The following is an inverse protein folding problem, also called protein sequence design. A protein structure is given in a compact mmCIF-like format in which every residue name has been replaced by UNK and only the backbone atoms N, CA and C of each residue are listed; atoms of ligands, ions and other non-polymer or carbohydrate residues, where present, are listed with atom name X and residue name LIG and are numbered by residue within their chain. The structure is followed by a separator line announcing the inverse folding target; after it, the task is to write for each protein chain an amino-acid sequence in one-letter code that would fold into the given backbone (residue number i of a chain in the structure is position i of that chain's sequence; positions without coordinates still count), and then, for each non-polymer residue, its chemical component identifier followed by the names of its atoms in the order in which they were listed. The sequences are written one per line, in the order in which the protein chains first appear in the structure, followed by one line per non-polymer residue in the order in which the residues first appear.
data_IF_528914698473
#
_entry.id   IF_528914698473
#
_cell.length_a   1.000
_cell.length_b   1.000
_cell.length_c   1.000
_cell.angle_alpha   90.00
_cell.angle_beta   90.00
_cell.angle_gamma   90.00
#
_symmetry.space_group_name_H-M   'P 1'
#
loop_
_entity.id
_entity.type
_entity.pdbx_description
1 polymer ?
#
# COMPACT_ATOMS: atom_id res chain seq x y z
N UNK A 1 16.86 10.40 10.96
CA UNK A 1 16.27 9.41 10.80
C UNK A 1 14.57 9.42 10.97
N UNK A 2 14.08 10.28 9.79
CA UNK A 2 12.61 10.48 9.95
C UNK A 2 12.37 10.44 8.82
N UNK A 3 12.23 9.66 8.00
CA UNK A 3 11.06 8.99 6.58
C UNK A 3 10.59 7.72 6.57
N UNK A 4 10.53 6.67 7.63
CA UNK A 4 10.47 5.34 7.25
C UNK A 4 9.09 4.93 7.55
N UNK A 5 8.15 5.76 8.07
CA UNK A 5 6.60 5.87 8.63
C UNK A 5 5.62 5.86 7.60
N UNK A 6 5.88 6.55 6.36
CA UNK A 6 4.61 6.75 5.62
C UNK A 6 3.89 5.77 4.60
N UNK A 7 4.74 4.22 4.89
CA UNK A 7 3.94 2.97 4.03
C UNK A 7 3.06 2.17 5.14
N UNK A 8 3.66 2.50 6.34
CA UNK A 8 2.90 1.69 7.97
C UNK A 8 1.86 2.52 8.00
N UNK A 9 2.42 4.16 7.88
CA UNK A 9 0.96 4.73 8.15
C UNK A 9 -0.42 4.63 6.99
N UNK A 10 -0.05 4.15 5.78
CA UNK A 10 -0.34 3.59 4.72
C UNK A 10 -1.23 2.70 4.28
N UNK A 11 -0.45 1.94 5.27
CA UNK A 11 -0.78 0.03 5.48
C UNK A 11 -1.85 0.21 6.46
N UNK A 12 -1.09 1.12 7.53
CA UNK A 12 -2.51 1.10 8.95
C UNK A 12 -3.93 2.18 8.64
N UNK A 13 -3.68 2.75 7.43
CA UNK A 13 -5.02 3.86 7.40
C UNK A 13 -5.43 2.92 6.42
N UNK A 14 -5.03 1.39 5.55
CA UNK A 14 -5.87 0.55 4.75
C UNK A 14 -6.86 -0.51 5.56
N UNK A 15 -6.17 -0.96 6.97
CA UNK A 15 -6.52 -1.73 7.54
C UNK A 15 -7.76 -1.03 8.60
N UNK A 16 -7.40 0.31 9.00
CA UNK A 16 -8.37 1.10 9.15
C UNK A 16 -9.66 1.49 8.33
N UNK A 17 -9.48 0.93 6.87
CA UNK A 17 -10.47 1.10 5.84
C UNK A 17 -11.19 -0.37 5.54
N UNK A 18 -10.58 -1.19 6.84
CA UNK A 18 -11.14 -2.51 6.19
C UNK A 18 -12.66 -2.84 7.27
N UNK A 19 -12.16 -2.22 8.30
CA UNK A 19 -13.39 -1.77 9.15
C UNK A 19 -14.49 -1.17 8.42
N UNK A 20 -14.18 -0.09 7.62
CA UNK A 20 -15.74 0.47 6.68
C UNK A 20 -15.80 0.58 5.52
N UNK A 21 -16.50 -0.40 5.52
CA UNK A 21 -17.10 -0.78 4.19
C UNK A 21 -18.74 -0.64 5.06
N UNK A 22 -20.16 -0.40 4.06
CA UNK A 22 -20.15 1.14 3.82
C UNK A 22 -21.03 1.68 5.05
N UNK A 23 -19.71 2.64 5.86
CA UNK A 23 -20.38 3.11 7.18
C UNK A 23 -19.64 4.68 7.38
N UNK A 24 -19.79 5.39 6.06
CA UNK A 24 -20.01 6.58 6.19
C UNK A 24 -20.52 7.65 5.22
N UNK A 25 -22.08 7.27 6.01
CA UNK A 25 -23.44 8.12 5.49
C UNK A 25 -23.25 9.36 6.66
N UNK A 26 -23.33 10.37 6.30
CA UNK A 26 -23.08 11.86 7.30
C UNK A 26 -23.16 11.61 8.51
N UNK A 27 -24.07 10.75 8.99
CA UNK A 27 -24.85 10.54 10.01
C UNK A 27 -24.82 9.47 11.24
N UNK A 28 -23.50 9.13 11.34
CA UNK A 28 -22.91 7.98 12.82
C UNK A 28 -23.29 9.25 13.59
N UNK A 29 -24.58 8.93 14.30
CA UNK A 29 -24.78 9.21 16.20
C UNK A 29 -23.60 8.38 17.37
N UNK A 30 -23.52 8.66 18.18
CA UNK A 30 -22.69 8.12 18.64
C UNK A 30 -23.62 6.70 19.30
N UNK A 31 -24.78 6.58 19.00
CA UNK A 31 -25.59 5.37 19.30
C UNK A 31 -24.87 4.57 18.28
N UNK A 32 -24.86 4.54 16.86
CA UNK A 32 -24.57 3.99 16.11
C UNK A 32 -22.99 3.10 16.14
N UNK A 33 -21.68 4.51 16.53
CA UNK A 33 -20.90 3.87 16.76
C UNK A 33 -20.94 2.45 18.33
N UNK A 34 -21.32 3.02 19.18
CA UNK A 34 -21.36 1.59 19.94
C UNK A 34 -22.59 0.74 19.22
N UNK A 35 -23.07 1.01 18.81
CA UNK A 35 -24.13 -0.68 17.97
C UNK A 35 -22.99 -1.32 17.28
N UNK A 36 -22.01 -0.80 16.63
CA UNK A 36 -20.82 -1.17 15.75
C UNK A 36 -20.00 -1.93 16.42
N UNK A 37 -19.39 -0.84 17.49
CA UNK A 37 -18.60 -1.56 18.60
C UNK A 37 -18.83 -2.81 19.34
N UNK A 38 -20.33 -2.78 19.77
CA UNK A 38 -21.14 -4.30 20.33
C UNK A 38 -20.25 -5.47 19.09
N UNK A 39 -21.08 -5.49 17.90
CA UNK A 39 -20.80 -6.43 17.17
C UNK A 39 -19.93 -6.46 16.46
N UNK A 40 -18.33 -5.99 17.01
CA UNK A 40 -17.06 -6.41 16.76
C UNK A 40 -16.69 -7.94 17.69
N UNK A 41 -16.16 -8.43 17.14
CA UNK A 41 -14.74 -9.60 17.93
C UNK A 41 -13.89 -8.99 18.69
N UNK A 42 -13.72 -9.71 20.13
CA UNK A 42 -12.53 -9.56 20.83
C UNK A 42 -11.16 -9.19 20.01
N UNK A 43 -10.94 -9.51 18.56
CA UNK A 43 -9.98 -9.65 18.16
C UNK A 43 -9.91 -8.50 17.06
N UNK A 44 -10.89 -7.72 16.68
CA UNK A 44 -11.18 -6.92 16.04
C UNK A 44 -11.09 -5.29 16.63
N UNK A 45 -11.95 -5.54 18.27
CA UNK A 45 -11.39 -4.27 19.20
C UNK A 45 -10.52 -4.42 19.73
N UNK A 46 -9.45 -5.07 19.85
CA UNK A 46 -8.25 -4.86 20.40
C UNK A 46 -7.09 -4.31 19.25
N UNK A 47 -7.76 -4.78 17.65
CA UNK A 47 -7.02 -4.17 16.50
C UNK A 47 -7.28 -2.31 16.25
N UNK A 48 -8.53 -2.48 16.93
CA UNK A 48 -9.16 -0.93 17.00
C UNK A 48 -8.39 0.09 18.60
N UNK A 49 -8.23 -0.89 19.64
CA UNK A 49 -7.87 -0.12 20.24
C UNK A 49 -6.13 0.07 20.28
N UNK A 50 -5.37 -0.71 19.52
CA UNK A 50 -4.03 -0.59 19.08
C UNK A 50 -3.77 0.47 18.40
N UNK A 51 -4.67 0.84 17.19
CA UNK A 51 -4.72 1.85 15.86
C UNK A 51 -5.09 2.83 16.80
N UNK A 52 -6.08 3.27 17.90
CA UNK A 52 -6.58 4.25 18.62
C UNK A 52 -5.34 4.99 19.16
N UNK A 53 -4.60 3.70 20.04
CA UNK A 53 -3.41 4.41 20.99
C UNK A 53 -2.00 5.17 19.85
N UNK A 54 -1.95 4.38 18.30
CA UNK A 54 -1.07 4.99 17.30
C UNK A 54 -1.78 6.32 17.04
N UNK A 55 -3.37 6.51 16.64
CA UNK A 55 -3.37 7.28 16.68
C UNK A 55 -3.25 9.03 17.75
N UNK A 56 -3.62 8.40 19.11
CA UNK A 56 -3.30 9.30 19.70
C UNK A 56 -1.62 9.68 20.05
N UNK A 57 -0.73 9.10 19.44
CA UNK A 57 0.56 9.61 19.81
C UNK A 57 0.98 10.36 18.26
N UNK A 58 0.29 10.57 17.26
CA UNK A 58 0.48 11.32 15.98
C UNK A 58 0.37 12.46 16.15
N UNK A 59 1.95 13.31 15.93
CA UNK A 59 1.34 14.50 15.99
C UNK A 59 0.45 15.35 14.80
N UNK A 60 -0.01 16.68 15.27
CA UNK A 60 -1.22 17.18 14.51
C UNK A 60 -1.13 17.03 13.04
N UNK A 61 0.52 17.18 12.59
CA UNK A 61 0.56 17.49 11.09
C UNK A 61 0.50 16.30 10.02
N UNK A 62 0.90 15.10 11.31
CA UNK A 62 0.67 13.45 10.92
C UNK A 62 -0.93 13.32 10.96
N UNK A 63 -1.94 13.23 11.65
CA UNK A 63 -3.18 13.23 11.91
C UNK A 63 -4.19 14.11 10.19
N UNK A 64 -3.61 15.39 10.44
CA UNK A 64 -4.04 16.35 9.05
C UNK A 64 -3.43 15.20 7.72
N UNK A 65 -2.65 15.03 7.50
CA UNK A 65 -2.02 14.22 6.51
C UNK A 65 -3.03 12.86 6.56
N UNK A 66 -3.28 12.11 7.29
CA UNK A 66 -3.81 10.97 7.31
C UNK A 66 -5.59 11.29 6.62
N UNK A 67 -6.00 12.24 7.54
CA UNK A 67 -7.16 12.94 7.22
C UNK A 67 -7.50 13.43 6.14
N UNK A 68 -6.53 14.65 5.03
CA UNK A 68 -6.73 15.13 3.60
C UNK A 68 -6.43 13.07 3.03
N UNK A 69 -5.65 12.54 3.17
CA UNK A 69 -6.04 11.14 2.62
C UNK A 69 -7.13 10.52 2.70
N UNK A 70 -7.74 10.44 3.32
CA UNK A 70 -9.30 9.92 4.12
C UNK A 70 -10.05 10.57 2.90
N UNK A 71 -9.90 12.04 2.55
CA UNK A 71 -11.17 12.79 1.90
C UNK A 71 -10.43 11.97 0.39
N UNK A 72 -9.36 12.43 -0.08
CA UNK A 72 -8.83 11.63 -1.19
C UNK A 72 -9.75 10.64 -1.45
N UNK A 73 -8.87 9.15 -0.63
CA UNK A 73 -9.95 8.26 -0.59
C UNK A 73 -11.13 8.31 -1.10
N UNK A 74 -11.98 9.05 -0.09
CA UNK A 74 -13.48 8.89 -0.58
C UNK A 74 -14.45 9.62 -1.90
N UNK A 75 -12.89 9.81 -2.32
CA UNK A 75 -13.24 10.81 -3.75
C UNK A 75 -13.36 10.02 -4.88
N UNK A 76 -12.20 8.56 -4.80
CA UNK A 76 -12.02 7.86 -5.66
C UNK A 76 -13.18 7.10 -6.16
N UNK A 77 -13.15 6.52 -7.16
CA UNK A 77 -13.66 5.73 -7.74
C UNK A 77 -14.09 4.11 -7.10
N UNK A 78 -15.58 3.89 -7.32
CA UNK A 78 -15.80 2.65 -6.45
C UNK A 78 -14.45 1.53 -6.65
N UNK A 79 -14.29 1.15 -8.31
CA UNK A 79 -13.28 0.51 -8.70
C UNK A 79 -11.39 0.81 -8.12
N UNK A 80 -11.24 2.03 -8.28
CA UNK A 80 -9.95 2.03 -7.25
C UNK A 80 -10.11 2.17 -5.24
N UNK A 81 -11.48 2.39 -4.88
CA UNK A 81 -11.05 2.07 -3.81
C UNK A 81 -11.18 0.49 -3.22
N UNK A 82 -11.65 -0.60 -4.47
CA UNK A 82 -11.61 -1.86 -4.36
C UNK A 82 -10.15 -2.82 -4.92
N UNK A 83 -9.52 -1.63 -5.62
CA UNK A 83 -8.01 -2.40 -5.75
C UNK A 83 -7.54 -1.90 -4.75
N UNK A 84 -7.35 -0.79 -3.74
CA UNK A 84 -6.75 -0.08 -2.56
C UNK A 84 -7.18 -1.42 -1.73
N UNK A 85 -8.21 -1.53 -1.59
CA UNK A 85 -8.43 -2.54 -0.29
C UNK A 85 -7.80 -4.15 -0.44
N UNK A 86 -7.91 -4.67 -1.95
CA UNK A 86 -7.10 -5.75 -2.50
C UNK A 86 -5.40 -5.72 -2.06
N UNK A 87 -5.17 -4.56 -2.33
CA UNK A 87 -3.60 -4.40 -2.00
C UNK A 87 -3.10 -4.48 -0.68
N UNK A 88 -4.57 -4.02 0.14
CA UNK A 88 -3.81 -4.13 1.25
C UNK A 88 -4.05 -5.27 2.01
N UNK A 89 -5.17 -6.60 1.39
CA UNK A 89 -5.20 -7.81 1.43
C UNK A 89 -3.80 -8.86 1.26
N UNK A 90 -2.88 -8.58 0.17
CA UNK A 90 -2.28 -9.35 -0.42
C UNK A 90 -0.95 -8.75 0.75
N UNK A 91 -0.79 -7.45 1.23
CA UNK A 91 -0.17 -6.46 1.67
C UNK A 91 0.06 -7.05 3.79
N UNK A 92 -0.83 -7.52 4.05
CA UNK A 92 -1.44 -8.29 5.49
C UNK A 92 -0.71 -9.61 5.43
N UNK A 93 -1.22 -10.53 4.15
CA UNK A 93 -0.45 -11.78 3.82
C UNK A 93 1.09 -12.14 3.54
N UNK A 94 2.02 -10.46 3.28
CA UNK A 94 3.43 -10.71 3.26
C UNK A 94 4.32 -10.83 4.49
N UNK A 95 5.21 -11.73 4.62
CA UNK A 95 6.08 -12.00 5.22
C UNK A 95 6.77 -10.50 6.04
N UNK A 96 7.43 -10.88 7.24
CA UNK A 96 7.86 -9.61 7.40
C UNK A 96 9.31 -9.23 6.32
N UNK A 97 10.03 -9.94 5.91
CA UNK A 97 11.37 -9.52 5.00
C UNK A 97 10.41 -8.95 3.39
N UNK A 98 9.34 -9.56 2.94
CA UNK A 98 8.32 -9.38 1.99
C UNK A 98 8.08 -7.64 2.05
N UNK A 99 7.77 -7.50 3.25
CA UNK A 99 7.22 -6.16 3.76
C UNK A 99 8.23 -5.36 3.66
N UNK A 100 9.32 -5.76 4.59
CA UNK A 100 10.86 -4.85 4.63
C UNK A 100 10.88 -4.22 2.99
N UNK A 101 11.14 -5.37 2.22
CA UNK A 101 11.72 -5.33 0.94
C UNK A 101 10.94 -4.14 0.31
N UNK A 102 9.41 -4.89 -0.27
CA UNK A 102 8.33 -3.61 -0.26
C UNK A 102 8.36 -2.23 0.02
N UNK A 103 8.59 -1.43 1.59
CA UNK A 103 9.31 -0.66 2.18
C UNK A 103 10.64 0.02 1.16
N UNK A 104 11.54 -0.56 1.22
CA UNK A 104 13.04 -0.45 0.92
C UNK A 104 12.66 0.25 -0.58
N UNK A 105 11.67 -0.86 -2.12
CA UNK A 105 11.50 -0.17 -3.13
C UNK A 105 10.79 0.90 -3.17
N UNK A 106 9.91 0.91 -2.12
CA UNK A 106 9.04 2.80 -2.07
C UNK A 106 9.52 3.53 -1.78
N UNK A 107 10.57 3.55 -0.91
CA UNK A 107 11.63 4.63 -0.37
C UNK A 107 12.58 4.76 -1.45
N UNK A 108 12.99 4.31 -2.73
CA UNK A 108 13.83 4.21 -3.05
C UNK A 108 12.64 4.66 -4.78
N UNK A 109 11.54 4.52 -5.06
CA UNK A 109 10.94 5.27 -5.72
C UNK A 109 10.37 6.73 -5.07
N UNK A 110 10.07 6.41 -4.26
CA UNK A 110 9.80 8.12 -3.66
C UNK A 110 10.86 8.92 -3.86
N UNK A 111 12.14 8.71 -4.18
CA UNK A 111 13.48 9.54 -3.99
C UNK A 111 13.59 10.03 -5.49
N UNK A 112 12.88 9.48 -6.43
CA UNK A 112 13.15 9.16 -7.57
C UNK A 112 12.35 11.01 -8.26
N UNK A 113 13.67 11.35 -9.02
CA UNK A 113 13.31 12.75 -9.98
C UNK A 113 11.92 12.74 -10.28
N UNK A 114 11.20 13.71 -10.67
CA UNK A 114 9.68 13.93 -11.55
C UNK A 114 9.55 13.39 -12.66
N UNK A 115 10.64 13.36 -13.40
CA UNK A 115 10.86 13.02 -14.83
C UNK A 115 11.07 11.40 -14.90
N UNK A 116 12.07 10.77 -13.77
CA UNK A 116 11.97 9.38 -13.45
C UNK A 116 10.86 9.29 -13.48
N UNK A 117 9.82 9.38 -12.39
CA UNK A 117 9.04 8.84 -12.14
C UNK A 117 7.48 8.75 -13.29
N UNK A 118 7.19 9.89 -14.00
CA UNK A 118 6.68 9.75 -15.23
C UNK A 118 7.29 8.88 -16.19
N UNK A 119 8.54 8.82 -16.22
CA UNK A 119 9.16 7.69 -17.60
C UNK A 119 8.61 6.09 -17.18
N UNK A 120 8.58 6.04 -15.92
CA UNK A 120 8.16 4.70 -15.69
C UNK A 120 6.87 4.29 -15.22
N UNK A 121 5.48 5.63 -14.80
CA UNK A 121 4.50 5.87 -14.90
C UNK A 121 4.09 5.67 -16.32
N UNK A 122 4.66 6.13 -17.47
CA UNK A 122 4.03 6.03 -19.02
C UNK A 122 4.22 4.60 -19.49
N UNK A 123 5.85 3.92 -19.18
CA UNK A 123 5.96 2.34 -19.41
C UNK A 123 4.98 1.97 -18.67
N UNK A 124 4.48 1.82 -17.51
CA UNK A 124 3.41 1.05 -16.48
C UNK A 124 2.16 1.20 -17.58
N UNK A 125 2.20 2.17 -17.96
CA UNK A 125 0.49 2.55 -19.11
C UNK A 125 0.65 1.58 -19.85
N UNK A 126 1.78 2.00 -20.25
CA UNK A 126 1.56 1.07 -21.61
C UNK A 126 1.92 -0.43 -21.69
N UNK A 127 2.45 -1.14 -20.18
CA UNK A 127 2.41 -2.46 -20.37
C UNK A 127 1.08 -2.70 -19.60
N UNK A 128 0.35 -2.36 -19.13
CA UNK A 128 -1.25 -2.23 -18.76
C UNK A 128 -2.08 -2.25 -19.98
N UNK A 129 -1.91 -1.81 -20.87
CA UNK A 129 -2.46 -1.83 -22.79
C UNK A 129 -1.98 -3.50 -23.09
N UNK A 130 -0.82 -3.70 -22.70
CA UNK A 130 -0.69 -5.23 -23.44
C UNK A 130 -1.23 -5.97 -23.46
N UNK A 131 -2.11 -6.65 -24.67
CA UNK A 131 -2.13 -8.18 -24.64
C UNK A 131 -1.68 -9.27 -23.33
N UNK A 132 -2.53 -10.00 -22.79
CA UNK A 132 -2.13 -11.43 -21.67
C UNK A 132 -0.55 -11.85 -22.65
N UNK A 133 -0.45 -12.00 -23.70
CA UNK A 133 0.62 -12.97 -24.87
C UNK A 133 1.79 -11.70 -24.66
N UNK A 134 1.59 -10.61 -25.72
CA UNK A 134 2.69 -9.94 -25.18
C UNK A 134 3.21 -9.43 -23.80
N UNK A 135 2.28 -9.85 -22.67
CA UNK A 135 2.94 -9.29 -21.03
C UNK A 135 3.43 -10.96 -20.93
N UNK A 136 3.79 -11.70 -21.28
CA UNK A 136 3.61 -13.18 -21.29
C UNK A 136 5.47 -12.97 -21.33
N UNK A 137 5.32 -12.76 -22.78
CA UNK A 137 6.74 -12.59 -23.73
C UNK A 137 7.61 -11.67 -22.91
N UNK A 138 7.26 -10.15 -22.28
CA UNK A 138 7.92 -9.28 -21.74
C UNK A 138 8.27 -9.99 -20.58
N UNK A 139 7.26 -10.21 -19.97
CA UNK A 139 7.82 -10.64 -18.45
C UNK A 139 9.29 -12.25 -18.74
N UNK A 140 8.71 -12.98 -19.39
CA UNK A 140 10.09 -13.89 -19.72
C UNK A 140 11.16 -13.48 -20.44
N UNK A 141 11.11 -12.65 -21.49
CA UNK A 141 12.66 -11.53 -21.83
C UNK A 141 13.16 -11.21 -20.63
N UNK A 142 12.50 -10.70 -19.70
CA UNK A 142 13.20 -9.83 -18.55
C UNK A 142 13.82 -10.95 -17.78
N UNK A 143 12.82 -11.91 -17.20
CA UNK A 143 13.57 -13.42 -16.58
C UNK A 143 14.71 -13.85 -16.65
N UNK A 144 15.10 -14.39 -18.18
CA UNK A 144 15.79 -14.43 -19.04
C UNK A 144 17.19 -13.65 -18.79
N UNK A 145 16.78 -12.63 -18.76
CA UNK A 145 18.24 -11.21 -18.45
C UNK A 145 18.48 -11.64 -17.00
N UNK A 146 17.28 -11.25 -16.13
CA UNK A 146 17.78 -11.08 -15.05
C UNK A 146 18.88 -12.52 -14.54
N UNK A 147 18.52 -13.60 -15.27
CA UNK A 147 19.22 -14.67 -14.94
C UNK A 147 20.50 -14.75 -15.32
N UNK A 148 20.45 -14.29 -16.68
CA UNK A 148 22.23 -13.99 -17.65
C UNK A 148 22.90 -12.68 -16.90
N UNK A 149 22.46 -11.88 -16.17
CA UNK A 149 23.15 -10.91 -15.41
C UNK A 149 23.62 -11.63 -14.27
N UNK A 150 22.78 -12.31 -13.63
CA UNK A 150 23.38 -12.96 -12.39
C UNK A 150 24.24 -14.39 -12.80
N UNK A 151 24.50 -14.54 -13.66
CA UNK A 151 25.27 -15.27 -13.69
C UNK A 151 26.95 -15.28 -14.50
N UNK A 152 26.82 -13.11 -15.42
CA UNK A 152 27.57 -12.79 -15.85
C UNK A 152 28.98 -11.88 -14.37
N UNK A 153 28.06 -11.89 -13.40
CA UNK A 153 28.14 -11.64 -12.10
C UNK A 153 28.80 -12.20 -11.33
N UNK A 154 28.48 -13.34 -10.95
CA UNK A 154 29.66 -14.79 -10.69
C UNK A 154 30.85 -14.95 -11.41
N UNK A 155 30.87 -14.32 -12.70
CA UNK A 155 32.09 -14.64 -13.09
C UNK A 155 33.76 -13.58 -13.18
N UNK A 156 32.61 -12.37 -12.22
CA UNK A 156 33.75 -11.29 -12.32
C UNK A 156 34.48 -11.42 -10.80
N UNK A 157 34.21 -12.21 -10.36
CA UNK A 157 35.26 -12.46 -9.32
C UNK A 157 36.19 -13.84 -8.77
N UNK A 158 36.30 -14.44 -10.29
CA UNK A 158 37.24 -15.25 -10.22
C UNK A 158 38.52 -14.68 -11.44
N UNK A 159 39.12 -13.68 -11.37
CA UNK A 159 40.07 -13.71 -12.43
C UNK A 159 40.68 -12.80 -11.57
#
# INVERSE_FOLDING_TARGET
MKRRINLLILILFLAFLAIASPLYAADTTGADAIKKWQQLSPEEKEALRQNLKIWTSLSDDQKKEIKDKIKLYKTLPKSDQERIKKNLDIYENLTTEQQQNLNRKFNQWRKLPPEKKYQILERYKKFQKMSPEQKKKLINKYRRWQKLENEKGKGKGMI
#
